data_IF_836467792971
#
_entry.id   IF_836467792971
#
_cell.length_a   1.000
_cell.length_b   1.000
_cell.length_c   1.000
_cell.angle_alpha   90.00
_cell.angle_beta   90.00
_cell.angle_gamma   90.00
#
_symmetry.space_group_name_H-M   'P 1'
#
loop_
_entity.id
_entity.type
_entity.pdbx_description
1 polymer ?
#
# COMPACT_ATOMS: atom_id res chain seq x y z
N UNK A 1 -7.25 -8.11 -20.67
CA UNK A 1 -7.93 -6.97 -20.52
C UNK A 1 -7.14 -6.04 -21.19
N UNK A 2 -7.96 -5.58 -22.01
CA UNK A 2 -7.11 -4.15 -23.18
C UNK A 2 -6.71 -3.33 -21.96
N UNK A 3 -5.47 -2.83 -21.94
CA UNK A 3 -4.89 -2.46 -21.22
C UNK A 3 -4.80 -0.76 -21.63
N UNK A 4 -4.58 -0.65 -22.79
CA UNK A 4 -4.50 0.51 -23.69
C UNK A 4 -5.80 1.52 -23.33
N UNK A 5 -6.54 0.65 -23.69
CA UNK A 5 -8.25 1.33 -23.64
C UNK A 5 -8.74 1.83 -22.31
N UNK A 6 -8.29 0.72 -20.93
CA UNK A 6 -8.88 1.01 -19.85
C UNK A 6 -7.38 2.64 -19.61
N UNK A 7 -6.16 2.73 -20.17
CA UNK A 7 -5.08 3.85 -19.83
C UNK A 7 -5.72 5.22 -20.57
N UNK A 8 -6.32 5.27 -21.83
CA UNK A 8 -7.24 5.82 -22.51
C UNK A 8 -8.45 6.61 -22.01
N UNK A 9 -9.01 5.82 -21.56
CA UNK A 9 -9.80 6.06 -21.04
C UNK A 9 -10.34 6.43 -19.16
N UNK A 10 -9.00 6.23 -18.70
CA UNK A 10 -8.39 6.94 -17.80
C UNK A 10 -8.15 8.33 -18.09
N UNK A 11 -7.39 8.27 -18.73
CA UNK A 11 -6.65 10.14 -19.13
C UNK A 11 -8.34 10.99 -19.28
N UNK A 12 -9.07 10.21 -20.40
CA UNK A 12 -10.24 11.08 -20.46
C UNK A 12 -11.04 11.55 -19.68
N UNK A 13 -11.31 10.49 -18.68
CA UNK A 13 -12.33 11.09 -17.46
C UNK A 13 -11.49 12.15 -16.44
N UNK A 14 -10.12 11.31 -16.17
CA UNK A 14 -9.21 12.63 -15.46
C UNK A 14 -9.44 14.00 -16.05
N UNK A 15 -10.05 14.46 -17.62
CA UNK A 15 -9.32 15.50 -18.25
C UNK A 15 -10.72 15.99 -18.09
N UNK A 16 -12.22 15.61 -18.02
CA UNK A 16 -13.50 15.29 -17.94
C UNK A 16 -13.68 16.08 -15.98
N UNK A 17 -13.16 15.10 -15.63
CA UNK A 17 -13.17 15.93 -14.10
C UNK A 17 -12.60 17.10 -13.64
N UNK A 18 -11.81 17.02 -14.38
CA UNK A 18 -10.49 17.98 -13.84
C UNK A 18 -11.44 19.37 -14.27
N UNK A 19 -12.13 19.10 -15.90
CA UNK A 19 -13.69 20.45 -16.15
C UNK A 19 -14.39 21.21 -15.14
N UNK A 20 -14.84 19.84 -14.87
CA UNK A 20 -15.83 19.73 -13.91
C UNK A 20 -15.75 20.36 -12.43
N UNK A 21 -14.36 19.81 -11.88
CA UNK A 21 -13.78 20.76 -10.94
C UNK A 21 -14.12 22.08 -10.98
N UNK A 22 -13.20 22.75 -12.22
CA UNK A 22 -12.83 23.83 -12.35
C UNK A 22 -13.87 24.83 -12.28
N UNK A 23 -14.90 24.03 -13.32
CA UNK A 23 -16.43 24.73 -13.68
C UNK A 23 -17.86 24.46 -11.96
N UNK A 24 -17.08 23.91 -11.06
CA UNK A 24 -18.16 23.74 -9.98
C UNK A 24 -18.98 23.23 -10.03
N UNK A 25 -18.98 22.16 -11.06
CA UNK A 25 -19.91 21.38 -11.45
C UNK A 25 -20.24 20.11 -10.96
N UNK A 26 -20.69 19.88 -9.32
CA UNK A 26 -19.99 19.06 -8.57
C UNK A 26 -20.93 17.24 -9.16
N UNK A 27 -21.45 17.46 -9.47
CA UNK A 27 -22.93 16.82 -10.13
C UNK A 27 -22.06 15.49 -11.15
N UNK A 28 -21.14 16.20 -12.12
CA UNK A 28 -20.56 16.00 -13.30
C UNK A 28 -19.26 15.20 -12.67
N UNK A 29 -18.36 16.15 -12.02
CA UNK A 29 -17.12 16.16 -10.73
C UNK A 29 -17.64 14.13 -10.35
N UNK A 30 -18.83 14.07 -9.25
CA UNK A 30 -18.94 12.66 -8.87
C UNK A 30 -19.25 12.05 -9.43
N UNK A 31 -20.18 12.15 -10.79
CA UNK A 31 -19.93 10.49 -11.50
C UNK A 31 -18.48 10.47 -12.29
N UNK A 32 -18.26 11.47 -12.95
CA UNK A 32 -16.53 11.42 -13.19
C UNK A 32 -15.66 10.85 -12.67
N UNK A 33 -15.89 11.24 -11.24
CA UNK A 33 -14.65 10.39 -10.46
C UNK A 33 -15.42 8.91 -9.98
N UNK A 34 -16.43 8.62 -9.96
CA UNK A 34 -16.84 7.13 -9.39
C UNK A 34 -16.57 6.45 -11.26
N UNK A 35 -16.08 7.01 -11.87
CA UNK A 35 -16.13 6.47 -13.28
C UNK A 35 -14.74 6.23 -13.11
N UNK A 36 -14.07 6.88 -12.92
CA UNK A 36 -12.15 6.84 -12.42
C UNK A 36 -11.95 5.94 -11.42
N UNK A 37 -12.45 5.42 -10.50
CA UNK A 37 -12.26 4.77 -9.06
C UNK A 37 -12.92 3.36 -9.54
N UNK A 38 -14.17 2.86 -10.87
CA UNK A 38 -13.76 1.88 -11.43
C UNK A 38 -12.95 1.13 -12.15
N UNK A 39 -12.31 2.29 -13.35
CA UNK A 39 -10.89 2.27 -14.03
C UNK A 39 -9.61 1.34 -13.08
N UNK A 40 -9.98 2.29 -12.34
CA UNK A 40 -8.43 2.04 -11.01
C UNK A 40 -8.80 1.16 -10.78
N UNK A 41 -9.69 0.64 -10.15
CA UNK A 41 -10.22 -1.06 -9.49
C UNK A 41 -9.36 -2.04 -10.58
N UNK A 42 -9.71 -1.74 -11.94
CA UNK A 42 -9.54 -2.56 -12.92
C UNK A 42 -7.72 -2.80 -13.10
N UNK A 43 -7.05 -1.57 -13.43
CA UNK A 43 -5.84 -1.57 -13.12
C UNK A 43 -5.56 -2.24 -12.29
N UNK A 44 -5.86 -1.76 -10.79
CA UNK A 44 -5.45 -2.73 -9.73
C UNK A 44 -4.99 -3.76 -9.36
N UNK A 45 -6.08 -4.48 -10.29
CA UNK A 45 -6.74 -5.80 -9.91
C UNK A 45 -5.23 -6.32 -11.17
N UNK A 46 -5.33 -5.88 -11.96
CA UNK A 46 -4.16 -6.03 -13.02
C UNK A 46 -2.59 -6.09 -12.39
N UNK A 47 -2.41 -4.86 -11.63
CA UNK A 47 -1.33 -4.91 -11.33
C UNK A 47 -1.06 -5.55 -9.92
N UNK A 48 -1.78 -5.98 -9.31
CA UNK A 48 -1.80 -7.09 -8.37
C UNK A 48 -1.26 -8.20 -8.69
N UNK A 49 -1.99 -8.83 -10.04
CA UNK A 49 -1.86 -10.06 -10.20
C UNK A 49 -0.67 -10.12 -11.01
N UNK A 50 -0.10 -8.92 -11.64
CA UNK A 50 1.41 -8.72 -12.42
C UNK A 50 2.37 -8.70 -10.77
N UNK A 51 2.27 -8.67 -9.92
CA UNK A 51 2.90 -8.81 -8.41
C UNK A 51 2.88 -10.12 -8.54
N UNK A 52 1.98 -10.86 -8.06
CA UNK A 52 1.71 -11.98 -7.78
C UNK A 52 2.79 -13.16 -9.24
N UNK A 53 2.64 -12.89 -9.78
CA UNK A 53 3.26 -13.49 -10.99
C UNK A 53 4.59 -13.06 -10.90
N UNK A 54 5.28 -11.94 -10.64
CA UNK A 54 6.98 -11.73 -10.38
C UNK A 54 7.28 -12.65 -9.13
N UNK A 55 6.64 -12.51 -8.25
CA UNK A 55 6.33 -12.70 -7.08
C UNK A 55 6.93 -14.52 -7.03
N UNK A 56 5.96 -15.18 -7.58
CA UNK A 56 6.16 -16.86 -7.92
C UNK A 56 7.31 -16.95 -8.73
N UNK A 57 7.87 -16.28 -9.98
CA UNK A 57 8.99 -16.22 -10.28
C UNK A 57 9.96 -16.46 -9.50
N UNK A 58 10.28 -15.00 -8.74
CA UNK A 58 11.47 -14.80 -7.80
C UNK A 58 10.94 -16.16 -6.80
N UNK A 59 10.37 -16.66 -6.23
CA UNK A 59 10.80 -17.86 -5.32
C UNK A 59 10.67 -19.21 -6.14
N UNK A 60 10.30 -19.09 -7.22
CA UNK A 60 10.40 -20.80 -7.42
C UNK A 60 12.00 -20.53 -8.33
N UNK A 61 12.94 -19.28 -8.75
CA UNK A 61 13.78 -19.35 -9.07
C UNK A 61 14.98 -19.61 -7.50
N UNK A 62 14.40 -18.72 -6.74
CA UNK A 62 15.16 -18.76 -5.32
C UNK A 62 15.36 -20.12 -4.92
N UNK A 63 14.55 -21.25 -4.73
CA UNK A 63 14.00 -22.17 -3.98
C UNK A 63 14.80 -23.47 -5.19
N UNK A 64 15.08 -23.12 -6.04
CA UNK A 64 15.70 -23.84 -7.10
C UNK A 64 17.50 -23.53 -7.32
N UNK A 65 17.55 -22.73 -7.05
CA UNK A 65 19.17 -21.92 -6.41
C UNK A 65 19.37 -22.65 -5.22
N UNK A 66 18.79 -22.72 -4.05
CA UNK A 66 19.18 -23.18 -2.90
C UNK A 66 19.61 -25.15 -2.87
N UNK A 67 18.44 -25.27 -3.68
CA UNK A 67 18.25 -26.47 -4.29
C UNK A 67 19.53 -27.00 -4.94
N UNK A 68 20.27 -26.37 -5.58
CA UNK A 68 21.44 -26.42 -6.65
C UNK A 68 22.43 -26.41 -5.67
N UNK A 69 23.01 -25.38 -5.16
CA UNK A 69 24.04 -24.89 -3.71
C UNK A 69 23.95 -26.11 -2.77
N UNK A 70 22.79 -26.50 -2.53
CA UNK A 70 22.89 -27.99 -1.22
C UNK A 70 23.44 -28.94 -2.10
N UNK A 71 23.29 -29.03 -3.63
CA UNK A 71 23.87 -30.27 -4.29
C UNK A 71 25.64 -30.13 -4.59
N UNK A 72 25.80 -28.61 -4.11
CA UNK A 72 27.31 -28.16 -4.47
C UNK A 72 27.52 -27.88 -5.66
N UNK A 73 25.78 -27.13 -6.74
CA UNK A 73 26.17 -26.45 -7.74
C UNK A 73 26.10 -24.99 -7.27
N UNK A 74 27.34 -23.93 -8.12
CA UNK A 74 27.02 -22.93 -8.03
C UNK A 74 26.48 -22.63 -9.29
N UNK A 75 25.23 -21.54 -9.40
CA UNK A 75 24.71 -20.97 -10.60
C UNK A 75 24.76 -19.21 -10.45
N UNK A 76 26.31 -18.74 -10.90
CA UNK A 76 25.81 -17.53 -11.30
C UNK A 76 25.32 -16.54 -11.76
N UNK A 77 24.44 -17.61 -12.85
CA UNK A 77 23.41 -16.68 -14.09
C UNK A 77 21.99 -16.33 -13.15
N UNK A 78 21.91 -18.00 -12.02
CA UNK A 78 20.76 -17.44 -11.34
C UNK A 78 20.79 -16.25 -10.67
N UNK A 79 21.79 -15.99 -9.88
CA UNK A 79 22.25 -14.83 -9.32
C UNK A 79 21.56 -13.50 -9.74
N UNK A 80 22.33 -13.31 -11.18
CA UNK A 80 22.02 -12.37 -11.55
C UNK A 80 20.36 -12.22 -12.31
N UNK A 81 20.18 -13.03 -12.64
CA UNK A 81 18.21 -13.47 -13.05
C UNK A 81 17.50 -13.15 -12.03
N UNK A 82 18.11 -13.68 -10.69
CA UNK A 82 17.27 -13.35 -9.31
C UNK A 82 17.40 -11.94 -9.15
N UNK A 83 18.78 -11.16 -9.40
CA UNK A 83 18.64 -9.59 -9.31
C UNK A 83 17.86 -8.86 -9.81
N UNK A 84 17.77 -9.42 -11.57
CA UNK A 84 17.30 -8.54 -12.20
C UNK A 84 15.59 -8.50 -11.89
N UNK A 85 14.95 -10.32 -11.51
CA UNK A 85 13.49 -10.74 -11.31
C UNK A 85 13.03 -9.59 -10.13
N UNK A 86 13.92 -9.14 -9.09
CA UNK A 86 13.40 -8.66 -7.51
C UNK A 86 13.84 -6.62 -8.23
N UNK A 87 14.52 -6.99 -9.59
CA UNK A 87 14.41 -4.83 -10.04
C UNK A 87 13.23 -4.89 -10.32
N UNK A 88 12.92 -5.84 -11.37
CA UNK A 88 11.43 -5.86 -11.72
C UNK A 88 10.62 -5.94 -10.98
N UNK A 89 10.33 -6.38 -10.33
CA UNK A 89 9.28 -6.63 -8.83
C UNK A 89 9.54 -5.22 -7.91
N UNK A 90 10.46 -4.61 -7.57
CA UNK A 90 10.48 -3.57 -7.15
C UNK A 90 9.92 -2.62 -7.97
N UNK A 91 9.77 -2.35 -9.64
CA UNK A 91 9.56 -1.38 -10.64
C UNK A 91 8.22 -1.64 -10.42
N UNK A 92 7.32 -2.86 -10.65
CA UNK A 92 5.90 -2.92 -10.82
C UNK A 92 5.39 -2.78 -9.15
N UNK A 93 5.64 -3.03 -8.03
CA UNK A 93 5.73 -2.59 -6.38
C UNK A 93 5.52 -1.01 -6.52
N UNK A 94 6.32 -0.48 -6.93
CA UNK A 94 5.85 1.17 -7.43
C UNK A 94 4.78 2.00 -7.91
N UNK A 95 4.82 0.81 -9.35
CA UNK A 95 3.03 1.14 -10.22
C UNK A 95 1.90 0.64 -9.58
N UNK A 96 2.27 -0.06 -8.73
CA UNK A 96 0.88 -0.29 -7.77
C UNK A 96 0.72 0.52 -6.76
N UNK A 97 1.43 0.62 -5.73
CA UNK A 97 1.48 1.86 -5.09
C UNK A 97 1.09 3.20 -5.35
N UNK A 98 1.16 3.40 -7.03
CA UNK A 98 1.00 4.62 -7.73
C UNK A 98 -0.62 4.56 -8.30
N UNK A 99 -0.71 3.34 -8.50
CA UNK A 99 -2.27 2.95 -8.85
C UNK A 99 -3.11 3.69 -7.13
N UNK A 100 -2.03 3.13 -6.15
CA UNK A 100 -2.99 3.85 -4.73
C UNK A 100 -3.04 5.05 -4.31
N UNK A 101 -2.34 5.62 -4.91
CA UNK A 101 -2.22 7.07 -4.68
C UNK A 101 -3.60 8.17 -5.48
N UNK A 102 -3.26 6.96 -6.63
CA UNK A 102 -4.41 7.70 -7.75
C UNK A 102 -5.51 7.07 -6.97
N UNK A 103 -5.95 6.05 -6.71
CA UNK A 103 -7.48 5.72 -5.99
C UNK A 103 -7.75 6.90 -4.79
N UNK A 104 -6.53 7.04 -4.12
CA UNK A 104 -6.42 7.61 -2.67
C UNK A 104 -7.36 9.21 -3.25
N UNK A 105 -6.89 9.36 -3.77
CA UNK A 105 -7.00 11.03 -4.19
C UNK A 105 -8.59 10.79 -4.85
N UNK A 106 -9.05 10.11 -5.38
CA UNK A 106 -10.31 10.25 -6.64
C UNK A 106 -11.44 9.95 -5.73
N UNK A 107 -11.04 8.49 -4.36
CA UNK A 107 -12.29 8.28 -3.36
C UNK A 107 -12.58 9.83 -2.97
N UNK A 108 -11.15 10.78 -2.14
CA UNK A 108 -11.43 11.95 -1.37
C UNK A 108 -11.60 12.78 -2.24
N UNK A 109 -11.48 12.86 -3.79
CA UNK A 109 -12.63 13.93 -4.47
C UNK A 109 -13.55 13.48 -4.48
N UNK A 110 -14.09 12.30 -5.07
CA UNK A 110 -15.89 11.76 -5.29
C UNK A 110 -16.32 12.48 -3.58
N UNK A 111 -15.82 12.05 -2.31
CA UNK A 111 -16.42 12.30 -1.46
C UNK A 111 -16.79 14.17 -1.70
N UNK A 112 -15.85 14.79 -1.70
CA UNK A 112 -15.65 16.19 -1.46
C UNK A 112 -16.78 16.60 -2.81
N UNK A 113 -16.96 15.62 -3.82
CA UNK A 113 -18.20 16.20 -4.81
C UNK A 113 -19.68 15.72 -4.47
N UNK A 114 -19.39 15.30 -3.21
CA UNK A 114 -20.87 14.90 -2.42
C UNK A 114 -21.21 13.55 -2.57
N UNK A 115 -20.10 12.61 -2.69
CA UNK A 115 -20.25 11.10 -2.47
C UNK A 115 -20.69 11.01 -1.14
N UNK A 116 -21.72 9.89 -0.68
CA UNK A 116 -21.69 9.46 0.38
C UNK A 116 -21.41 8.42 1.40
N UNK A 117 -21.28 7.90 2.44
CA UNK A 117 -20.90 6.72 2.77
C UNK A 117 -21.85 5.48 2.00
N UNK A 118 -23.30 5.57 2.09
CA UNK A 118 -23.50 4.56 1.42
C UNK A 118 -23.29 4.33 -0.13
N UNK A 119 -22.78 5.18 -0.77
CA UNK A 119 -22.11 5.58 -1.85
C UNK A 119 -20.74 4.36 -1.83
N UNK A 120 -20.14 4.79 -1.04
CA UNK A 120 -18.91 3.82 -0.75
C UNK A 120 -19.04 2.58 -0.40
N UNK A 121 -19.72 2.69 0.25
CA UNK A 121 -20.39 1.44 0.73
C UNK A 121 -20.74 0.13 -0.39
N UNK A 122 -21.40 0.90 -1.40
CA UNK A 122 -22.29 0.56 -2.58
C UNK A 122 -21.03 -0.07 -3.57
N UNK A 123 -19.56 1.07 -3.66
CA UNK A 123 -18.68 0.65 -4.49
C UNK A 123 -18.24 -0.39 -4.27
N UNK A 124 -17.60 -0.56 -3.06
CA UNK A 124 -17.06 -1.33 -1.96
C UNK A 124 -17.97 -2.94 -1.87
N UNK A 125 -18.95 -3.12 -1.61
CA UNK A 125 -19.96 -4.27 -2.27
C UNK A 125 -20.08 -5.04 -0.64
N UNK A 126 -19.99 -3.18 0.05
CA UNK A 126 -20.47 -4.18 1.68
C UNK A 126 -21.51 -3.43 2.33
N UNK A 127 -22.08 -3.51 4.01
CA UNK A 127 -23.36 -3.08 4.51
C UNK A 127 -22.97 -1.81 5.19
N UNK A 128 -23.72 -0.35 4.65
CA UNK A 128 -23.56 0.71 5.40
C UNK A 128 -23.57 0.90 7.17
N UNK A 129 -24.46 -0.10 7.09
CA UNK A 129 -24.66 -0.09 8.80
C UNK A 129 -23.18 -0.55 9.71
N UNK A 130 -23.21 -1.49 9.28
CA UNK A 130 -22.00 -2.06 9.98
C UNK A 130 -20.76 -1.50 9.55
N UNK A 131 -20.57 -0.38 8.86
CA UNK A 131 -19.41 0.13 8.39
C UNK A 131 -19.31 1.33 9.20
N UNK A 132 -20.48 2.22 9.35
CA UNK A 132 -21.32 3.18 10.44
C UNK A 132 -20.67 2.45 11.75
N UNK A 133 -20.76 1.69 12.27
CA UNK A 133 -21.27 1.12 14.06
C UNK A 133 -19.29 1.06 14.34
N UNK A 134 -18.76 0.88 13.03
CA UNK A 134 -17.05 0.61 13.24
C UNK A 134 -16.09 2.05 13.32
N UNK A 135 -17.24 3.01 12.45
CA UNK A 135 -16.58 4.37 11.91
C UNK A 135 -15.74 4.86 13.37
N UNK A 136 -14.44 5.34 13.09
CA UNK A 136 -13.61 6.47 14.23
C UNK A 136 -14.05 7.18 14.31
N UNK A 137 -14.60 8.44 15.20
CA UNK A 137 -14.78 9.64 14.88
C UNK A 137 -13.97 10.76 14.31
N UNK A 138 -12.60 10.27 14.48
CA UNK A 138 -11.31 10.88 13.49
C UNK A 138 -11.21 10.61 12.01
N UNK A 139 -12.09 9.31 11.54
CA UNK A 139 -11.86 8.55 10.41
C UNK A 139 -12.90 9.97 8.76
N UNK A 140 -11.94 10.72 8.51
CA UNK A 140 -13.04 11.94 7.54
C UNK A 140 -13.02 11.66 6.34
N UNK A 141 -11.85 10.65 6.00
CA UNK A 141 -11.36 10.89 4.45
C UNK A 141 -12.11 9.36 3.59
N UNK A 142 -12.92 9.15 2.45
CA UNK A 142 -12.94 8.12 1.80
C UNK A 142 -11.81 6.81 1.90
N UNK A 143 -10.65 7.82 1.30
CA UNK A 143 -9.12 6.79 1.39
C UNK A 143 -8.75 6.52 2.95
N UNK A 144 -8.94 7.23 3.59
CA UNK A 144 -8.53 6.36 5.20
C UNK A 144 -9.80 5.50 5.80
N UNK A 145 -11.01 5.72 5.14
CA UNK A 145 -11.76 4.40 5.61
C UNK A 145 -11.74 2.91 5.36
N UNK A 146 -11.05 3.39 3.65
CA UNK A 146 -11.00 2.20 2.71
C UNK A 146 -9.69 1.64 3.41
N UNK A 147 -8.62 2.60 3.67
CA UNK A 147 -7.33 1.60 4.64
C UNK A 147 -7.58 1.70 5.86
N UNK A 148 -8.11 1.49 6.42
CA UNK A 148 -8.72 1.26 7.98
C UNK A 148 -9.67 -0.08 8.06
N UNK A 149 -10.85 0.12 7.40
CA UNK A 149 -11.31 -0.85 7.76
C UNK A 149 -11.72 -2.07 6.26
N UNK A 150 -10.54 -1.80 5.44
CA UNK A 150 -10.81 -2.84 4.36
C UNK A 150 -11.74 -3.28 3.87
N UNK A 151 -12.40 -2.10 3.39
CA UNK A 151 -13.93 -2.20 3.30
C UNK A 151 -14.45 -2.95 1.77
N UNK A 152 -13.64 -3.45 0.66
CA UNK A 152 -13.52 -4.32 -0.50
C UNK A 152 -12.90 -5.90 0.19
N UNK A 153 -12.15 -6.13 0.89
CA UNK A 153 -11.50 -7.01 1.07
C UNK A 153 -13.52 -8.16 2.00
N UNK A 154 -13.16 -9.13 1.08
CA UNK A 154 -14.01 -10.08 2.02
C UNK A 154 -13.42 -11.33 2.36
N UNK A 155 -12.87 -11.29 3.86
CA UNK A 155 -12.26 -12.44 5.06
C UNK A 155 -12.98 -13.45 4.31
N UNK A 156 -12.72 -14.40 3.48
CA UNK A 156 -13.58 -15.90 3.08
C UNK A 156 -13.19 -16.91 4.40
N UNK A 157 -11.97 -16.79 5.14
CA UNK A 157 -11.64 -17.17 5.92
C UNK A 157 -11.64 -16.67 7.73
N UNK A 158 -11.90 -15.49 7.93
CA UNK A 158 -11.72 -14.81 9.32
C UNK A 158 -10.42 -15.05 9.77
N UNK A 159 -9.26 -15.05 8.95
CA UNK A 159 -7.93 -15.05 9.98
C UNK A 159 -7.44 -15.33 10.72
N UNK A 160 -7.60 -13.31 10.52
CA UNK A 160 -7.64 -11.73 10.97
C UNK A 160 -6.17 -11.31 10.34
N UNK A 161 -6.02 -11.73 9.28
CA UNK A 161 -4.46 -10.54 8.17
C UNK A 161 -5.24 -10.92 6.75
N UNK A 162 -4.61 -10.06 6.04
CA UNK A 162 -5.45 -9.73 4.96
C UNK A 162 -4.10 -10.30 3.62
N UNK A 163 -4.96 -11.22 3.03
CA UNK A 163 -3.91 -12.02 2.08
C UNK A 163 -4.04 -11.61 0.91
N UNK A 164 -3.19 -11.08 0.16
CA UNK A 164 -3.17 -11.23 -1.36
C UNK A 164 -3.60 -11.61 -2.31
N UNK A 165 -4.15 -12.85 -1.87
CA UNK A 165 -5.00 -13.64 -3.36
C UNK A 165 -6.56 -13.17 -2.80
N UNK A 166 -7.11 -12.97 -1.75
CA UNK A 166 -8.04 -12.44 -1.98
C UNK A 166 -8.31 -11.10 -2.76
N UNK A 167 -9.68 -10.94 -3.91
CA UNK A 167 -9.66 -10.04 -4.87
C UNK A 167 -10.42 -8.71 -3.86
N UNK A 168 -9.29 -7.82 -3.31
CA UNK A 168 -9.84 -6.63 -2.61
C UNK A 168 -9.09 -5.53 -3.42
N UNK A 169 -9.37 -5.08 -4.94
CA UNK A 169 -7.93 -3.85 -5.61
C UNK A 169 -8.68 -2.72 -4.67
N UNK A 170 -8.94 -2.18 -4.01
CA UNK A 170 -8.99 -0.49 -3.63
C UNK A 170 -8.54 -1.00 -2.32
N UNK A 171 -8.76 -1.90 -1.81
CA UNK A 171 -8.16 -2.04 0.00
C UNK A 171 -6.84 -2.20 -0.50
N UNK A 172 -5.77 -3.20 -0.95
CA UNK A 172 -4.77 -3.60 -1.36
C UNK A 172 -4.19 -2.16 -1.89
N UNK A 173 -3.84 -1.75 -3.20
CA UNK A 173 -3.64 -0.95 -3.90
C UNK A 173 -3.64 0.20 -2.47
N UNK A 174 -4.39 1.15 -1.73
CA UNK A 174 -4.37 2.40 -0.73
C UNK A 174 -3.07 1.80 0.14
N UNK A 175 -3.44 0.48 0.70
CA UNK A 175 -2.35 -0.12 1.32
C UNK A 175 -1.27 0.22 0.91
N UNK A 176 -0.92 0.13 -0.35
CA UNK A 176 0.40 -0.29 -0.79
C UNK A 176 0.94 1.11 -0.70
N UNK A 177 -0.05 2.26 -1.31
CA UNK A 177 0.57 3.51 -1.45
C UNK A 177 1.35 3.84 0.34
N UNK A 178 -0.03 3.71 0.96
CA UNK A 178 0.87 4.14 2.41
C UNK A 178 1.92 3.06 2.81
N UNK A 179 2.05 1.96 2.58
CA UNK A 179 2.91 1.43 2.97
C UNK A 179 4.52 1.72 1.92
N UNK A 180 4.47 2.36 0.85
CA UNK A 180 5.40 2.53 -0.40
C UNK A 180 5.79 4.29 0.32
N UNK A 181 4.49 5.31 1.16
CA UNK A 181 4.71 6.29 1.73
C UNK A 181 6.00 6.32 2.90
N UNK A 182 5.77 5.07 3.38
CA UNK A 182 6.50 4.88 5.30
C UNK A 182 7.90 4.48 4.88
N UNK A 183 7.92 3.37 3.77
CA UNK A 183 9.18 3.01 3.09
C UNK A 183 10.19 3.89 3.07
N UNK A 184 9.20 5.40 2.23
CA UNK A 184 10.38 5.55 1.10
C UNK A 184 10.64 6.97 1.50
N UNK A 185 9.54 7.75 2.24
CA UNK A 185 9.72 9.16 2.13
C UNK A 185 9.98 9.49 3.94
N UNK A 186 11.00 10.51 4.18
CA UNK A 186 10.73 10.81 5.35
C UNK A 186 9.79 11.59 6.31
N UNK A 187 9.11 11.90 6.39
CA UNK A 187 7.90 12.40 6.75
C UNK A 187 7.40 11.14 6.67
N UNK A 188 7.06 10.28 6.31
CA UNK A 188 6.01 8.51 6.40
C UNK A 188 7.08 7.87 7.43
N UNK A 189 8.45 7.87 7.38
CA UNK A 189 8.70 7.34 7.98
C UNK A 189 8.56 7.65 9.81
N UNK A 190 9.01 9.27 9.87
CA UNK A 190 9.00 10.27 11.38
C UNK A 190 7.33 9.62 11.28
N UNK A 191 6.04 9.69 10.82
CA UNK A 191 4.86 9.62 10.99
C UNK A 191 4.74 8.23 11.61
N UNK A 192 4.93 7.24 10.68
CA UNK A 192 4.87 5.69 11.04
C UNK A 192 5.68 5.47 12.21
N UNK A 193 6.72 6.12 12.97
CA UNK A 193 7.21 5.73 14.19
C UNK A 193 6.62 6.65 15.31
N UNK A 194 6.61 7.63 15.15
CA UNK A 194 5.64 8.45 15.59
C UNK A 194 4.23 7.72 16.64
N UNK A 195 3.50 6.71 15.56
CA UNK A 195 1.90 6.46 15.61
C UNK A 195 2.65 5.22 16.17
N UNK A 196 3.87 4.37 15.95
CA UNK A 196 4.14 3.15 16.66
C UNK A 196 3.98 3.41 18.21
N UNK A 197 5.23 4.75 18.07
CA UNK A 197 5.55 4.72 20.14
C UNK A 197 3.95 5.32 20.60
N UNK A 198 3.03 6.06 20.39
CA UNK A 198 2.13 5.86 20.71
C UNK A 198 0.96 4.94 21.09
N UNK A 199 0.80 3.71 20.00
CA UNK A 199 0.33 2.57 20.54
C UNK A 199 0.81 1.81 21.01
N UNK A 200 2.00 1.46 21.18
CA UNK A 200 3.46 0.46 21.78
C UNK A 200 3.98 1.23 22.49
N UNK A 201 3.38 2.07 23.31
CA UNK A 201 4.44 2.80 24.26
C UNK A 201 5.52 2.02 25.29
N UNK A 202 5.10 0.54 25.34
CA UNK A 202 6.08 -0.15 26.54
C UNK A 202 7.42 -0.92 25.80
N UNK A 203 6.60 -0.96 24.49
CA UNK A 203 7.81 -1.70 23.01
C UNK A 203 8.72 -0.42 23.04
N UNK A 204 8.08 0.62 22.80
CA UNK A 204 9.16 1.96 22.56
C UNK A 204 9.81 2.09 23.82
N UNK A 205 9.60 2.05 24.75
CA UNK A 205 9.82 2.27 25.93
C UNK A 205 11.32 1.52 26.12
N UNK A 206 11.56 0.79 26.08
CA UNK A 206 12.15 -0.70 25.57
C UNK A 206 13.27 -0.45 24.56
N UNK A 207 13.19 0.40 23.15
CA UNK A 207 13.54 0.42 22.73
C UNK A 207 15.32 1.12 22.55
N UNK A 208 16.60 0.73 22.33
CA UNK A 208 17.37 0.93 21.80
C UNK A 208 18.17 1.67 20.98
N UNK A 209 18.98 2.68 20.92
CA UNK A 209 18.99 3.30 19.96
C UNK A 209 20.21 2.86 19.89
N UNK A 210 20.96 2.44 18.27
CA UNK A 210 22.29 2.62 17.71
C UNK A 210 22.84 3.65 17.76
N UNK A 211 23.92 4.27 18.25
CA UNK A 211 24.96 5.67 17.95
C UNK A 211 26.34 5.33 18.20
N UNK A 212 27.03 5.81 16.79
CA UNK A 212 28.29 5.67 16.41
C UNK A 212 29.21 6.80 17.02
N UNK A 213 30.03 6.77 17.87
CA UNK A 213 30.79 7.45 18.40
C UNK A 213 31.88 7.89 17.44
N UNK A 214 32.83 9.02 17.53
CA UNK A 214 34.14 9.43 17.13
C UNK A 214 35.59 8.24 16.65
N UNK A 215 35.42 7.58 17.20
CA UNK A 215 36.23 6.48 17.26
C UNK A 215 35.24 4.57 16.69
N UNK A 216 34.10 5.21 16.34
CA UNK A 216 33.34 4.00 15.06
C UNK A 216 32.92 3.21 16.19
N UNK A 217 33.15 3.53 17.20
CA UNK A 217 32.37 2.10 18.22
C UNK A 217 30.50 2.42 18.04
N UNK A 218 29.97 1.47 18.13
CA UNK A 218 28.58 1.70 18.17
C UNK A 218 28.07 1.24 19.69
N UNK A 219 27.18 2.10 20.41
CA UNK A 219 27.02 2.19 21.06
C UNK A 219 25.16 2.03 21.10
N UNK A 220 24.45 1.47 22.36
CA UNK A 220 23.58 0.81 22.44
C UNK A 220 22.60 2.06 23.70
N UNK A 221 22.27 3.18 23.48
CA UNK A 221 21.57 4.14 24.06
C UNK A 221 19.70 3.94 24.43
N UNK A 222 19.70 3.72 25.51
CA UNK A 222 18.22 3.72 26.30
C UNK A 222 17.33 4.73 25.49
N UNK A 223 16.22 5.05 26.42
CA UNK A 223 14.81 6.43 25.91
C UNK A 223 15.70 7.29 26.41
N UNK A 224 16.32 7.18 27.67
CA UNK A 224 17.03 8.66 28.85
C UNK A 224 18.07 8.33 28.43
N UNK A 225 18.73 8.09 27.64
CA UNK A 225 20.22 8.80 26.76
C UNK A 225 21.30 8.15 27.76
N UNK A 226 20.91 7.11 28.42
CA UNK A 226 21.92 6.05 29.24
C UNK A 226 22.68 5.20 27.67
N UNK A 227 23.91 5.03 28.25
CA UNK A 227 24.44 3.59 27.21
C UNK A 227 24.59 2.54 27.88
N UNK A 228 23.77 1.38 27.66
CA UNK A 228 23.41 0.30 28.17
C UNK A 228 24.27 -0.82 27.81
N UNK A 229 25.49 -0.29 26.77
CA UNK A 229 26.55 -1.42 26.60
C UNK A 229 27.13 -0.86 24.95
N UNK A 230 28.15 -1.73 24.38
CA UNK A 230 28.68 -1.62 23.33
C UNK A 230 27.83 -2.85 22.16
N UNK A 231 27.75 -2.33 20.76
CA UNK A 231 27.26 -3.74 20.13
C UNK A 231 28.55 -4.29 19.41
N UNK A 232 28.95 -5.43 20.07
CA UNK A 232 30.45 -6.06 19.41
C UNK A 232 29.23 -7.20 18.70
N UNK A 233 30.96 -7.24 17.33
CA UNK A 233 29.84 -8.22 16.23
C UNK A 233 30.09 -9.99 16.62
#
# INVERSE_FOLDING_TARGET
MNKEAIDFKVYEYLGRAGIASVQGNRGELRRDMLSLLVLYRLRSRDASQELAEKWAAIRALDRSMKKAESAGISFPLGTQRLSKLREDYRVAESRFAEIGQCIAIALDLWQSAGATLDDLCNLCNCDPVQVKENLHPTEKLFSEMVFVHNLDYKDPRNVGWIEDEVDAPLTHAVKAHWIDLVRHTESGRKAAHEAFKAVFPEIAENALTVVTDADGIQHLIDKDGVDVGTVDE
#
